data_IF_374339634789
#
_entry.id   IF_374339634789
#
_cell.length_a   1.000
_cell.length_b   1.000
_cell.length_c   1.000
_cell.angle_alpha   90.00
_cell.angle_beta   90.00
_cell.angle_gamma   90.00
#
_symmetry.space_group_name_H-M   'P 1'
#
loop_
_entity.id
_entity.type
_entity.pdbx_description
1 polymer ?
#
# COMPACT_ATOMS: atom_id res chain seq x y z
N UNK A 1 -2.84 12.21 36.68
CA UNK A 1 -2.76 13.69 35.82
C UNK A 1 -1.61 12.43 34.62
N UNK A 2 -2.45 12.52 33.18
CA UNK A 2 -1.20 11.77 32.36
C UNK A 2 -1.51 13.38 31.29
N UNK A 3 0.50 13.44 31.08
CA UNK A 3 0.83 14.53 30.70
C UNK A 3 0.31 14.45 29.39
N UNK A 4 0.41 15.59 28.42
CA UNK A 4 -0.07 15.43 27.08
C UNK A 4 0.24 14.92 25.78
N UNK A 5 1.09 14.06 25.47
CA UNK A 5 1.52 13.67 24.12
C UNK A 5 2.60 15.14 23.38
N UNK A 6 3.48 14.74 23.25
CA UNK A 6 4.66 15.72 22.93
C UNK A 6 4.33 15.77 21.59
N UNK A 7 3.94 16.65 20.77
CA UNK A 7 4.06 16.51 18.86
C UNK A 7 5.23 15.57 18.52
N UNK A 8 5.00 14.84 17.39
CA UNK A 8 5.64 14.28 16.92
C UNK A 8 6.66 15.29 15.93
N UNK A 9 7.78 15.54 16.31
CA UNK A 9 9.45 16.46 15.72
C UNK A 9 9.29 15.94 14.32
N UNK A 10 9.63 16.53 13.50
CA UNK A 10 9.29 17.10 11.94
C UNK A 10 10.19 16.13 12.02
N UNK A 11 9.86 14.59 11.24
CA UNK A 11 10.77 13.74 10.57
C UNK A 11 11.53 14.11 9.60
N UNK A 12 12.48 13.93 9.78
CA UNK A 12 13.81 14.21 9.35
C UNK A 12 13.95 13.54 7.71
N UNK A 13 13.27 13.93 6.46
CA UNK A 13 13.67 13.44 5.71
C UNK A 13 14.79 12.68 4.90
N UNK A 14 15.77 13.59 5.47
CA UNK A 14 17.42 13.21 5.21
C UNK A 14 17.69 12.00 5.73
N UNK A 15 17.62 11.48 7.26
CA UNK A 15 18.34 10.51 6.98
C UNK A 15 17.68 9.10 5.83
N UNK A 16 16.43 9.21 5.90
CA UNK A 16 16.17 8.08 4.80
C UNK A 16 17.03 8.30 3.52
N UNK A 17 16.56 9.70 3.09
CA UNK A 17 17.86 9.80 1.83
C UNK A 17 19.43 9.91 2.03
N UNK A 18 20.09 9.82 3.55
CA UNK A 18 21.56 9.24 3.29
C UNK A 18 21.70 7.91 3.44
N UNK A 19 20.77 7.29 3.98
CA UNK A 19 20.79 5.79 4.24
C UNK A 19 20.87 4.99 2.72
N UNK A 20 19.83 5.65 1.79
CA UNK A 20 19.93 5.18 0.24
C UNK A 20 20.60 5.60 -0.10
N UNK A 21 21.61 6.98 -0.09
CA UNK A 21 22.77 7.58 -0.85
C UNK A 21 23.75 5.99 -0.66
N UNK A 22 23.96 6.30 0.79
CA UNK A 22 24.94 4.94 1.35
C UNK A 22 24.90 3.72 0.30
N UNK A 23 23.61 3.17 0.60
CA UNK A 23 22.93 1.95 -0.13
C UNK A 23 23.64 1.81 -1.61
N UNK A 24 23.57 3.08 -2.62
CA UNK A 24 23.50 3.21 -3.99
C UNK A 24 25.24 3.55 -3.48
N UNK A 25 26.19 4.44 -3.50
CA UNK A 25 27.35 4.14 -3.50
C UNK A 25 27.98 3.06 -3.13
N UNK A 26 27.75 2.33 -1.70
CA UNK A 26 28.19 1.33 -1.39
C UNK A 26 27.76 0.26 -2.78
N UNK A 27 26.83 -0.16 -3.73
CA UNK A 27 26.42 -0.86 -4.54
C UNK A 27 27.71 -0.63 -5.53
N UNK A 28 27.60 0.56 -5.87
CA UNK A 28 28.83 1.34 -7.10
C UNK A 28 29.88 0.52 -6.95
N UNK A 29 29.97 1.04 -5.57
CA UNK A 29 31.76 0.98 -5.31
C UNK A 29 32.18 -0.53 -5.33
N UNK A 30 31.26 -1.56 -4.75
CA UNK A 30 31.09 -3.10 -5.42
C UNK A 30 31.15 -3.11 -6.47
N UNK A 31 30.28 -2.84 -7.18
CA UNK A 31 30.67 -3.18 -8.81
C UNK A 31 31.89 -2.85 -9.21
N UNK A 32 32.67 -1.95 -8.82
CA UNK A 32 34.05 -1.49 -9.50
C UNK A 32 35.05 -2.31 -8.88
N UNK A 33 34.86 -2.54 -7.82
CA UNK A 33 35.73 -3.53 -7.21
C UNK A 33 35.68 -5.28 -7.80
N UNK A 34 34.56 -5.53 -7.83
CA UNK A 34 34.47 -6.68 -8.64
C UNK A 34 34.82 -6.69 -10.15
N UNK A 35 35.52 -5.92 -10.48
CA UNK A 35 35.71 -5.51 -12.22
C UNK A 35 37.05 -4.69 -12.40
N UNK A 36 38.15 -4.97 -11.11
CA UNK A 36 39.16 -4.47 -10.70
C UNK A 36 39.65 -2.68 -10.79
N UNK A 37 38.71 -2.16 -10.88
CA UNK A 37 38.76 -0.56 -11.24
C UNK A 37 38.99 0.06 -10.11
N UNK A 38 38.72 -0.60 -8.86
CA UNK A 38 39.18 -0.36 -7.47
C UNK A 38 39.25 -1.28 -6.59
N UNK A 39 41.02 -0.94 -5.64
CA UNK A 39 41.08 -2.19 -4.91
C UNK A 39 40.31 -2.76 -3.81
N UNK A 40 39.46 -2.28 -3.87
CA UNK A 40 38.15 -2.19 -2.48
C UNK A 40 37.30 -1.23 -2.72
N UNK A 41 36.07 -1.46 -1.71
CA UNK A 41 34.97 -0.87 -1.53
C UNK A 41 35.33 0.25 -0.45
N UNK A 42 35.59 1.30 -0.49
CA UNK A 42 35.78 2.15 0.77
C UNK A 42 34.72 2.62 1.41
N UNK A 43 33.23 2.30 0.89
CA UNK A 43 31.87 2.83 1.85
C UNK A 43 31.72 1.75 3.13
N UNK A 44 32.76 0.64 3.32
CA UNK A 44 32.69 0.29 4.43
C UNK A 44 33.42 0.70 5.56
N UNK A 45 34.27 1.74 5.25
CA UNK A 45 34.85 2.22 6.32
C UNK A 45 34.09 3.43 6.79
N UNK A 46 33.08 3.91 6.11
CA UNK A 46 31.84 4.91 6.19
C UNK A 46 30.74 3.79 7.74
N UNK A 47 31.09 4.88 8.86
CA UNK A 47 30.49 3.90 9.79
C UNK A 47 28.61 4.00 9.76
N UNK A 48 27.98 3.32 10.55
CA UNK A 48 26.77 3.21 10.62
C UNK A 48 26.13 4.57 10.65
N UNK A 49 24.84 4.59 9.87
CA UNK A 49 24.51 5.94 10.04
C UNK A 49 23.63 5.77 10.89
N UNK A 50 23.89 6.38 11.55
CA UNK A 50 22.83 6.60 13.39
C UNK A 50 21.64 6.65 12.61
N UNK A 51 20.19 6.33 12.96
CA UNK A 51 18.77 6.83 12.99
C UNK A 51 18.15 6.51 14.28
N UNK A 52 16.98 7.49 15.21
CA UNK A 52 16.19 7.33 15.71
C UNK A 52 15.49 6.05 15.08
N UNK A 53 15.68 5.15 16.58
CA UNK A 53 14.74 3.90 16.43
C UNK A 53 13.19 3.84 15.88
N UNK A 54 12.80 3.47 14.85
CA UNK A 54 11.66 3.58 13.98
C UNK A 54 10.69 2.91 15.27
N UNK A 55 9.54 3.91 15.69
CA UNK A 55 8.32 3.39 16.17
C UNK A 55 8.04 1.72 15.27
N UNK A 56 8.02 0.70 16.54
CA UNK A 56 7.06 -0.38 16.08
C UNK A 56 5.93 -0.55 15.34
N UNK A 57 5.34 -0.77 14.52
CA UNK A 57 3.83 -0.45 13.63
C UNK A 57 3.20 -0.90 14.93
N UNK A 58 1.93 -0.52 15.44
CA UNK A 58 1.61 -1.58 15.79
C UNK A 58 0.61 -1.85 15.34
N UNK A 59 -0.51 -3.00 15.80
CA UNK A 59 -1.27 -3.25 15.49
C UNK A 59 -2.40 -2.61 16.46
N UNK A 60 -4.33 -2.53 15.47
CA UNK A 60 -4.79 -2.18 15.63
C UNK A 60 -5.95 -3.06 16.39
N UNK A 61 -6.16 -2.38 18.27
CA UNK A 61 -7.35 -3.90 18.65
C UNK A 61 -8.13 -3.91 17.74
N UNK A 62 -9.45 -4.83 18.76
CA UNK A 62 -10.49 -4.88 18.12
C UNK A 62 -11.52 -3.60 18.18
N UNK A 63 -11.48 -2.91 18.92
CA UNK A 63 -11.80 -1.89 19.51
C UNK A 63 -11.49 -0.38 18.79
N UNK A 64 -10.30 -0.45 18.38
CA UNK A 64 -9.48 0.55 18.07
C UNK A 64 -10.06 0.57 16.12
N UNK A 65 -10.41 -0.41 15.75
CA UNK A 65 -10.69 -0.87 14.77
C UNK A 65 -11.94 -0.85 14.32
N UNK A 66 -13.01 -0.99 15.69
CA UNK A 66 -14.57 -0.71 15.29
C UNK A 66 -14.55 1.17 15.38
N UNK A 67 -13.60 1.52 16.14
CA UNK A 67 -13.79 2.97 16.38
C UNK A 67 -12.88 3.63 14.85
N UNK A 68 -12.39 2.70 14.56
CA UNK A 68 -11.85 3.57 12.86
C UNK A 68 -12.70 3.16 12.23
N UNK A 69 -13.63 2.25 11.98
CA UNK A 69 -14.79 1.75 10.99
C UNK A 69 -15.79 3.04 11.35
N UNK A 70 -16.30 3.16 12.43
CA UNK A 70 -17.37 4.16 13.04
C UNK A 70 -17.03 5.67 12.56
N UNK A 71 -16.00 5.87 12.87
CA UNK A 71 -15.45 7.36 11.83
C UNK A 71 -15.02 7.38 10.52
N UNK A 72 -15.22 6.24 9.88
CA UNK A 72 -15.07 6.51 8.36
C UNK A 72 -16.83 6.42 8.08
N UNK A 73 -17.58 5.83 8.36
CA UNK A 73 -19.36 5.46 8.23
C UNK A 73 -19.38 6.90 8.72
N UNK A 74 -19.34 7.69 9.76
CA UNK A 74 -19.84 8.69 9.94
C UNK A 74 -19.19 9.91 9.19
N UNK A 75 -18.15 10.18 8.60
CA UNK A 75 -17.37 10.82 7.46
C UNK A 75 -18.07 11.01 6.12
N UNK A 76 -19.13 12.03 5.79
CA UNK A 76 -19.29 12.41 4.66
C UNK A 76 -18.09 12.13 3.20
N UNK A 77 -17.23 12.65 3.88
CA UNK A 77 -16.12 12.31 2.48
C UNK A 77 -15.48 11.18 2.57
N UNK A 78 -15.38 10.33 3.61
CA UNK A 78 -14.68 9.17 3.62
C UNK A 78 -16.00 8.11 2.71
N UNK A 79 -17.06 8.10 3.09
CA UNK A 79 -18.33 7.64 2.11
C UNK A 79 -17.91 8.07 0.60
N UNK A 80 -17.60 8.98 0.54
CA UNK A 80 -17.50 9.27 -1.30
C UNK A 80 -16.69 8.84 -1.77
N UNK A 81 -15.59 8.57 -1.10
CA UNK A 81 -14.44 8.19 -1.69
C UNK A 81 -14.40 6.22 -1.33
N UNK A 82 -15.41 6.04 -0.63
CA UNK A 82 -15.66 4.25 -0.47
C UNK A 82 -14.78 4.09 0.65
N UNK A 83 -14.29 5.29 1.07
CA UNK A 83 -12.75 4.24 2.19
C UNK A 83 -13.27 3.51 3.18
N UNK A 84 -14.72 3.50 3.58
CA UNK A 84 -15.23 2.28 4.54
C UNK A 84 -14.88 0.74 4.02
N UNK A 85 -15.27 0.28 2.70
CA UNK A 85 -14.84 -0.51 1.91
C UNK A 85 -13.73 -0.82 1.31
N UNK A 86 -12.88 0.28 1.16
CA UNK A 86 -11.27 0.03 0.43
C UNK A 86 -10.91 -0.80 2.20
N UNK A 87 -11.35 0.04 3.12
CA UNK A 87 -10.61 -0.11 4.55
C UNK A 87 -10.81 -1.89 4.52
N UNK A 88 -12.53 -2.08 4.84
CA UNK A 88 -12.38 -3.73 4.93
C UNK A 88 -12.09 -4.38 3.93
N UNK A 89 -11.41 -4.09 2.08
CA UNK A 89 -10.98 -4.81 1.52
C UNK A 89 -9.46 -5.03 2.19
N UNK A 90 -9.01 -3.94 2.39
CA UNK A 90 -7.66 -3.84 3.18
C UNK A 90 -7.38 -4.93 4.38
N UNK A 91 -8.17 -4.83 4.95
CA UNK A 91 -8.42 -5.81 6.09
C UNK A 91 -8.80 -7.30 5.91
N UNK A 92 -9.55 -7.30 5.06
CA UNK A 92 -10.00 -8.92 4.43
C UNK A 92 -8.96 -9.47 3.87
N UNK A 93 -7.92 -8.61 3.03
CA UNK A 93 -7.13 -9.43 1.98
C UNK A 93 -5.68 -9.15 2.40
N UNK A 94 -5.66 -8.23 3.20
CA UNK A 94 -4.11 -8.00 3.84
C UNK A 94 -3.22 -7.17 2.42
N UNK A 95 -4.13 -6.85 1.27
CA UNK A 95 -3.10 -6.40 0.26
C UNK A 95 -2.58 -4.57 0.74
N UNK A 96 -1.95 -4.79 -0.65
CA UNK A 96 -1.05 -3.30 0.01
C UNK A 96 -2.30 -2.53 -0.81
N UNK A 97 -2.33 -1.01 -0.55
CA UNK A 97 -3.51 -0.21 -0.98
C UNK A 97 -3.28 -0.13 -2.24
N UNK A 98 -2.32 0.06 -3.09
CA UNK A 98 -2.06 0.09 -4.55
C UNK A 98 -2.30 -1.05 -5.22
N UNK A 99 -2.59 -2.77 -4.87
CA UNK A 99 -2.88 -3.78 -4.86
C UNK A 99 -4.48 -3.75 -4.77
N UNK A 100 -5.21 -3.14 -3.72
CA UNK A 100 -6.71 -3.36 -3.09
C UNK A 100 -7.15 -2.31 -4.32
N UNK A 101 -6.96 -1.28 -4.94
CA UNK A 101 -7.07 -0.16 -5.45
C UNK A 101 -6.97 -0.83 -7.42
N UNK A 102 -6.43 -1.68 -7.55
CA UNK A 102 -6.31 -2.35 -8.72
C UNK A 102 -7.03 -3.61 -9.29
N UNK A 103 -7.83 -3.78 -7.76
CA UNK A 103 -8.89 -4.98 -7.95
C UNK A 103 -10.06 -4.49 -8.72
N UNK A 104 -10.43 -5.47 -9.65
CA UNK A 104 -11.41 -5.12 -11.06
C UNK A 104 -12.26 -6.08 -10.60
N UNK A 105 -13.86 -6.47 -11.05
CA UNK A 105 -14.52 -7.44 -11.14
C UNK A 105 -14.07 -8.73 -11.72
N UNK A 106 -13.44 -8.30 -12.40
CA UNK A 106 -13.00 -9.74 -13.52
C UNK A 106 -11.80 -10.55 -12.45
N UNK A 107 -11.16 -10.34 -11.27
CA UNK A 107 -10.47 -10.79 -10.67
C UNK A 107 -11.24 -10.89 -9.10
N UNK A 108 -12.63 -11.03 -9.06
CA UNK A 108 -13.42 -10.97 -7.89
C UNK A 108 -14.34 -12.41 -8.20
N UNK A 109 -14.04 -13.05 -7.52
CA UNK A 109 -14.98 -14.61 -7.60
C UNK A 109 -15.57 -14.95 -6.44
N UNK A 110 -17.11 -14.47 -6.19
CA UNK A 110 -18.25 -14.17 -5.31
C UNK A 110 -18.96 -15.69 -4.71
N UNK A 111 -18.56 -16.50 -5.90
CA UNK A 111 -18.86 -17.72 -5.56
C UNK A 111 -18.22 -18.28 -4.81
N UNK A 112 -16.69 -18.60 -4.72
CA UNK A 112 -15.69 -19.23 -4.55
C UNK A 112 -14.85 -18.52 -3.16
N UNK A 113 -15.75 -17.18 -2.79
CA UNK A 113 -14.90 -16.59 -2.19
C UNK A 113 -13.52 -15.79 -2.25
N UNK A 114 -13.40 -15.67 -3.34
CA UNK A 114 -11.59 -15.35 -3.84
C UNK A 114 -11.25 -14.25 -4.59
N UNK A 115 -10.01 -13.84 -4.28
CA UNK A 115 -9.88 -12.01 -4.99
C UNK A 115 -8.27 -12.66 -5.74
N UNK A 116 -7.77 -12.55 -6.57
CA UNK A 116 -6.92 -12.55 -7.56
C UNK A 116 -6.25 -11.15 -7.42
N UNK A 117 -4.98 -11.46 -6.74
CA UNK A 117 -4.23 -10.17 -6.70
C UNK A 117 -3.07 -10.29 -7.96
N UNK A 118 -2.97 -9.56 -8.80
CA UNK A 118 -2.33 -9.50 -10.32
C UNK A 118 -2.08 -8.38 -10.53
N UNK A 119 -2.74 -7.26 -9.90
CA UNK A 119 -2.40 -5.87 -10.82
C UNK A 119 -2.44 -5.12 -9.46
N UNK A 120 -1.19 -3.79 -9.50
CA UNK A 120 -0.83 -2.93 -8.76
C UNK A 120 -1.48 -0.98 -9.46
N UNK A 121 -1.92 -0.35 -8.33
CA UNK A 121 -2.16 1.53 -9.14
C UNK A 121 -1.29 1.77 -8.82
N UNK A 122 -0.35 2.60 -9.71
CA UNK A 122 0.54 3.52 -9.71
C UNK A 122 0.33 4.73 -10.17
N UNK A 123 0.75 6.10 -9.89
CA UNK A 123 0.63 7.21 -10.15
C UNK A 123 1.83 7.61 -10.61
N UNK A 124 2.15 7.56 -11.72
CA UNK A 124 3.50 8.49 -12.60
C UNK A 124 3.01 9.99 -12.76
N UNK A 125 4.01 10.92 -12.40
CA UNK A 125 4.30 12.43 -12.88
C UNK A 125 3.88 12.46 -14.57
N UNK A 126 3.31 12.91 -14.85
CA UNK A 126 3.19 13.54 -16.33
C UNK A 126 2.36 12.61 -17.26
N UNK A 127 2.05 11.33 -16.59
CA UNK A 127 0.95 10.37 -17.77
C UNK A 127 -0.27 9.51 -16.61
N UNK A 128 -0.31 10.11 -14.99
CA UNK A 128 -1.59 10.32 -14.64
C UNK A 128 -1.32 8.52 -13.53
N UNK A 129 -2.70 7.52 -13.85
CA UNK A 129 -2.97 6.65 -12.94
C UNK A 129 -2.41 5.29 -13.81
N UNK A 130 -1.43 4.28 -13.91
CA UNK A 130 -1.26 3.28 -14.31
C UNK A 130 -1.67 2.25 -13.11
N UNK A 131 -2.41 1.09 -14.50
CA UNK A 131 -2.76 -0.28 -14.00
C UNK A 131 -1.76 -0.70 -14.38
N UNK A 132 -0.68 -1.85 -13.78
CA UNK A 132 0.53 -2.83 -13.98
C UNK A 132 0.30 -3.54 -13.21
N UNK A 133 0.37 -4.33 -14.05
CA UNK A 133 1.26 -5.87 -13.56
C UNK A 133 1.76 -6.00 -11.80
N UNK A 134 1.73 -6.57 -11.36
CA UNK A 134 2.09 -6.95 -9.95
C UNK A 134 3.76 -7.06 -10.15
N UNK A 135 4.18 -7.79 -10.77
CA UNK A 135 5.43 -8.02 -11.40
C UNK A 135 6.02 -7.80 -12.59
N UNK A 136 7.00 -7.67 -12.35
CA UNK A 136 8.13 -7.12 -14.05
C UNK A 136 8.77 -8.46 -14.71
N UNK A 137 8.24 -9.74 -13.68
CA UNK A 137 8.71 -11.06 -13.88
C UNK A 137 7.27 -12.33 -13.69
N UNK A 138 7.15 -12.59 -14.49
CA UNK A 138 6.27 -13.14 -14.59
C UNK A 138 5.79 -14.40 -12.85
N UNK A 139 4.79 -14.55 -12.64
CA UNK A 139 4.33 -15.56 -11.52
C UNK A 139 4.25 -15.70 -9.78
N UNK A 140 5.32 -14.51 -9.89
CA UNK A 140 6.05 -14.70 -8.03
C UNK A 140 4.85 -13.95 -6.72
N UNK A 141 4.08 -13.50 -7.86
CA UNK A 141 2.70 -12.53 -6.47
C UNK A 141 1.58 -12.21 -6.81
N UNK A 142 1.22 -13.17 -8.07
CA UNK A 142 0.01 -13.45 -8.83
C UNK A 142 -0.79 -14.45 -7.63
N UNK A 143 -1.43 -13.34 -6.77
CA UNK A 143 -2.08 -14.60 -5.36
C UNK A 143 -3.02 -14.97 -5.36
N UNK A 144 -4.26 -15.79 -5.54
CA UNK A 144 -5.52 -15.90 -5.36
C UNK A 144 -5.34 -15.43 -3.31
N UNK A 145 -6.16 -14.86 -3.08
CA UNK A 145 -6.48 -14.31 -1.56
C UNK A 145 -8.22 -15.30 -1.10
N UNK A 146 -8.38 -15.91 -0.20
CA UNK A 146 -9.70 -16.22 0.07
C UNK A 146 -10.23 -14.90 0.96
N UNK A 147 -11.49 -14.76 0.87
CA UNK A 147 -11.90 -13.59 1.39
C UNK A 147 -13.43 -13.94 2.59
N UNK A 148 -13.04 -13.16 3.64
CA UNK A 148 -13.97 -13.79 4.47
C UNK A 148 -15.04 -13.16 4.33
N UNK A 149 -16.21 -14.05 4.49
CA UNK A 149 -17.91 -13.96 4.63
C UNK A 149 -18.20 -12.67 4.69
N UNK A 150 -17.62 -11.74 5.23
CA UNK A 150 -18.41 -10.06 6.02
C UNK A 150 -17.93 -9.34 4.28
N UNK A 151 -16.70 -9.70 3.71
CA UNK A 151 -16.10 -9.20 3.01
C UNK A 151 -17.11 -9.20 1.60
N UNK A 152 -17.51 -10.67 1.27
CA UNK A 152 -17.91 -10.97 0.44
C UNK A 152 -19.32 -10.54 0.19
N UNK A 153 -19.80 -10.11 1.65
CA UNK A 153 -21.77 -9.65 2.14
C UNK A 153 -21.52 -8.01 1.02
N UNK A 154 -20.01 -7.36 2.01
CA UNK A 154 -20.01 -6.05 0.94
C UNK A 154 -19.66 -5.66 -0.04
N UNK A 155 -18.76 -6.99 -0.75
CA UNK A 155 -18.67 -6.84 -2.28
C UNK A 155 -19.77 -7.14 -3.01
N UNK A 156 -20.79 -7.95 -2.57
CA UNK A 156 -21.91 -8.27 -3.22
C UNK A 156 -23.02 -6.89 -3.11
N UNK A 157 -23.15 -6.11 -1.91
CA UNK A 157 -23.68 -4.78 -1.83
C UNK A 157 -23.12 -3.61 -2.57
N UNK A 158 -22.05 -3.61 -2.94
CA UNK A 158 -21.27 -2.93 -3.90
C UNK A 158 -21.53 -3.48 -5.39
N UNK A 159 -21.60 -4.55 -6.12
CA UNK A 159 -22.15 -5.20 -7.28
C UNK A 159 -23.20 -4.66 -7.52
N UNK A 160 -24.73 -4.42 -6.60
CA UNK A 160 -25.34 -4.10 -6.72
C UNK A 160 -26.10 -2.80 -6.76
N UNK A 161 -24.77 -1.56 -5.89
CA UNK A 161 -25.17 -0.57 -6.24
C UNK A 161 -24.42 -0.19 -7.26
N UNK A 162 -23.50 -0.65 -8.15
CA UNK A 162 -22.92 -0.33 -9.34
C UNK A 162 -23.49 -1.13 -10.69
N UNK A 163 -24.53 -1.34 -10.53
CA UNK A 163 -25.48 -1.99 -11.81
C UNK A 163 -26.30 -0.94 -12.45
N UNK A 164 -26.30 0.71 -11.50
CA UNK A 164 -27.21 1.59 -11.93
C UNK A 164 -25.95 2.18 -12.69
N UNK A 165 -24.91 2.42 -13.11
CA UNK A 165 -24.04 2.89 -14.39
C UNK A 165 -22.93 3.38 -13.92
N UNK A 166 -22.05 2.63 -13.29
CA UNK A 166 -20.91 3.20 -12.96
C UNK A 166 -19.98 2.53 -13.06
N UNK A 167 -18.43 2.52 -14.11
CA UNK A 167 -17.44 1.62 -14.59
C UNK A 167 -16.81 1.02 -13.67
N UNK A 168 -15.92 -0.52 -13.95
CA UNK A 168 -16.15 -1.37 -12.87
C UNK A 168 -14.55 -1.67 -12.49
N UNK A 169 -14.14 -0.90 -11.05
CA UNK A 169 -13.31 -0.71 -10.13
C UNK A 169 -13.37 -0.57 -8.80
N UNK A 170 -12.91 -1.08 -8.08
CA UNK A 170 -13.10 -1.60 -6.32
C UNK A 170 -12.57 -0.27 -5.56
N UNK A 171 -12.73 1.37 -6.14
CA UNK A 171 -12.80 2.30 -5.60
C UNK A 171 -13.33 3.37 -6.62
N UNK A 172 -14.38 3.80 -6.19
CA UNK A 172 -14.82 5.02 -6.94
C UNK A 172 -13.72 6.36 -6.95
N UNK A 173 -13.13 5.80 -8.03
CA UNK A 173 -12.06 7.19 -7.67
C UNK A 173 -12.78 8.54 -9.22
N UNK A 174 -12.58 9.55 -8.24
CA UNK A 174 -12.94 11.03 -9.14
C UNK A 174 -12.66 11.05 -10.66
N UNK A 175 -12.83 11.78 -11.40
CA UNK A 175 -12.45 12.14 -12.66
C UNK A 175 -11.14 12.59 -12.93
N UNK A 176 -10.55 13.05 -11.56
CA UNK A 176 -9.75 14.93 -11.42
C UNK A 176 -8.35 13.98 -11.51
N UNK A 177 -8.31 12.43 -11.06
CA UNK A 177 -7.39 11.69 -10.78
C UNK A 177 -7.26 10.74 -12.44
N UNK A 178 -7.59 11.01 -13.33
CA UNK A 178 -7.44 10.63 -15.01
C UNK A 178 -6.43 11.60 -15.76
#
# INVERSE_FOLDING_TARGET
MRQPPTPPGRRCRILSCLITAKIVISGMMRFAARHGAVTVNPVREVGRIEGTPRHRPTSLTAEERQRWFDALEASEPARVWDLPDLSLMMLATGCRIGECLAIGWQEVDLDRATVEVCWRLVRRGGVGLLRLASTKTGQRDERLVPVPSWAVTMLKHRRLAIASGVQPGVPRLPRRLA
#
